data_IF_753055480636
#
_entry.id   IF_753055480636
#
_cell.length_a   1.000
_cell.length_b   1.000
_cell.length_c   1.000
_cell.angle_alpha   90.00
_cell.angle_beta   90.00
_cell.angle_gamma   90.00
#
_symmetry.space_group_name_H-M   'P 1'
#
loop_
_entity.id
_entity.type
_entity.pdbx_description
1 polymer ?
#
# COMPACT_ATOMS: atom_id res chain seq x y z
N UNK A 1 -29.62 42.25 1.09
CA UNK A 1 -28.59 41.13 0.15
C UNK A 1 -27.53 41.22 1.10
N UNK A 2 -27.46 39.58 2.02
CA UNK A 2 -26.82 39.16 2.95
C UNK A 2 -25.60 38.86 2.45
N UNK A 3 -24.64 39.44 2.69
CA UNK A 3 -23.54 38.95 2.34
C UNK A 3 -22.81 38.37 3.92
N UNK A 4 -23.41 36.73 3.64
CA UNK A 4 -22.88 35.85 4.31
C UNK A 4 -21.03 35.67 4.10
N UNK A 5 -20.32 36.31 4.61
CA UNK A 5 -18.80 35.74 4.78
C UNK A 5 -18.53 34.58 5.51
N UNK A 6 -18.99 33.54 4.94
CA UNK A 6 -18.16 32.10 5.53
C UNK A 6 -16.86 32.62 5.96
N UNK A 7 -16.58 32.74 7.12
CA UNK A 7 -15.13 33.06 7.48
C UNK A 7 -14.84 31.37 7.77
N UNK A 8 -14.23 30.83 6.74
CA UNK A 8 -13.41 29.50 7.50
C UNK A 8 -11.74 29.89 8.24
N UNK A 9 -12.50 29.97 9.18
CA UNK A 9 -11.51 30.06 10.34
C UNK A 9 -10.63 28.85 9.85
N UNK A 10 -9.03 28.85 9.90
CA UNK A 10 -7.90 27.75 9.62
C UNK A 10 -8.44 26.97 10.88
N UNK A 11 -7.81 25.03 10.44
CA UNK A 11 -7.57 24.63 11.72
C UNK A 11 -6.63 24.54 12.52
N UNK A 12 -6.82 24.47 13.71
CA UNK A 12 -5.47 24.69 14.41
C UNK A 12 -4.14 23.68 14.12
N UNK A 13 -2.73 24.15 14.04
CA UNK A 13 -1.87 23.55 13.53
C UNK A 13 -1.94 22.00 13.91
N UNK A 14 -2.31 21.51 15.41
CA UNK A 14 -2.00 20.66 16.15
C UNK A 14 -3.65 19.58 15.98
N UNK A 15 -4.63 20.22 15.24
CA UNK A 15 -6.09 19.74 14.85
C UNK A 15 -5.13 18.48 14.21
N UNK A 16 -5.94 17.24 14.11
CA UNK A 16 -5.50 15.81 13.63
C UNK A 16 -6.57 15.71 12.42
N UNK A 17 -6.44 15.91 10.83
CA UNK A 17 -7.20 16.39 10.24
C UNK A 17 -7.79 14.38 9.56
N UNK A 18 -7.26 13.51 10.02
CA UNK A 18 -7.29 12.19 9.30
C UNK A 18 -6.69 11.33 10.25
N UNK A 19 -6.88 10.24 10.35
CA UNK A 19 -6.30 8.64 11.06
C UNK A 19 -6.90 7.42 10.14
N UNK A 20 -5.69 7.28 9.83
CA UNK A 20 -5.79 5.69 8.56
C UNK A 20 -4.78 4.62 9.07
N UNK A 21 -5.17 3.24 8.57
CA UNK A 21 -4.12 2.61 8.71
C UNK A 21 -3.43 1.99 7.17
N UNK A 22 -2.34 2.09 6.78
CA UNK A 22 -2.06 1.51 5.24
C UNK A 22 -1.20 0.23 5.73
N UNK A 23 -1.64 -1.19 5.16
CA UNK A 23 -0.95 -2.19 5.24
C UNK A 23 -0.46 -2.73 4.14
N UNK A 24 0.72 -3.09 3.65
CA UNK A 24 1.36 -3.72 3.32
C UNK A 24 0.60 -5.31 2.19
N UNK A 25 1.27 -5.87 1.15
CA UNK A 25 0.86 -6.87 0.47
C UNK A 25 0.41 -8.18 1.76
N UNK A 26 -0.86 -8.69 1.24
CA UNK A 26 -1.21 -9.74 2.37
C UNK A 26 -1.48 -10.78 1.80
N UNK A 27 -1.16 -11.20 0.62
CA UNK A 27 -1.17 -12.41 -0.14
C UNK A 27 -2.07 -13.45 0.37
N UNK A 28 -3.28 -13.24 0.51
CA UNK A 28 -4.64 -14.37 0.62
C UNK A 28 -4.58 -15.54 -0.19
N UNK A 29 -4.32 -16.33 0.14
CA UNK A 29 -4.57 -18.10 -1.03
C UNK A 29 -5.42 -18.62 0.02
N UNK A 30 -6.43 -19.32 -0.95
CA UNK A 30 -7.61 -20.47 -0.91
C UNK A 30 -6.34 -21.82 -1.09
N UNK A 31 -5.83 -22.04 -0.22
CA UNK A 31 -4.73 -23.19 -0.73
C UNK A 31 -4.83 -24.01 1.19
N UNK A 32 -4.61 -25.27 1.28
CA UNK A 32 -4.84 -26.02 2.07
C UNK A 32 -3.36 -25.15 3.06
N UNK A 33 -2.16 -25.52 2.39
CA UNK A 33 -0.89 -25.45 3.22
C UNK A 33 -0.53 -23.66 3.18
N UNK A 34 -1.24 -23.11 2.62
CA UNK A 34 -0.91 -21.58 2.57
C UNK A 34 -1.68 -21.26 3.80
N UNK A 35 -2.74 -21.41 4.10
CA UNK A 35 -3.50 -21.29 5.07
C UNK A 35 -3.46 -21.62 6.62
N UNK A 36 -2.91 -22.62 6.49
CA UNK A 36 -1.48 -23.03 7.67
C UNK A 36 -0.94 -22.26 8.03
N UNK A 37 -0.13 -21.66 7.52
CA UNK A 37 1.10 -20.81 7.51
C UNK A 37 0.48 -19.00 8.00
N UNK A 38 -0.64 -18.68 6.70
CA UNK A 38 -0.92 -17.58 6.61
C UNK A 38 -1.78 -16.99 7.29
N UNK A 39 -3.08 -18.04 7.95
CA UNK A 39 -3.77 -17.52 8.50
C UNK A 39 -3.38 -17.18 10.12
N UNK A 40 -3.00 -18.02 10.74
CA UNK A 40 -2.44 -17.52 12.11
C UNK A 40 -1.47 -16.16 12.33
N UNK A 41 -1.10 -16.02 11.20
CA UNK A 41 -0.27 -14.79 11.08
C UNK A 41 -0.86 -13.06 11.24
N UNK A 42 -1.73 -13.55 9.92
CA UNK A 42 -3.15 -12.39 9.95
C UNK A 42 -3.78 -12.65 10.85
N UNK A 43 -4.74 -13.07 12.05
CA UNK A 43 -4.88 -13.27 13.16
C UNK A 43 -4.93 -12.50 14.08
N UNK A 44 -2.87 -12.98 14.04
CA UNK A 44 -2.10 -12.43 15.14
C UNK A 44 -2.12 -10.59 15.13
N UNK A 45 -2.08 -10.53 13.65
CA UNK A 45 -2.03 -8.99 13.40
C UNK A 45 -3.47 -8.34 13.48
N UNK A 46 -3.92 -8.77 13.12
CA UNK A 46 -5.23 -7.56 13.56
C UNK A 46 -6.00 -8.47 14.87
N UNK A 47 -5.77 -9.23 16.06
CA UNK A 47 -6.03 -9.27 17.10
C UNK A 47 -5.27 -8.05 17.65
N UNK A 48 -3.72 -7.92 17.42
CA UNK A 48 -3.31 -6.74 17.73
C UNK A 48 -3.84 -5.60 17.48
N UNK A 49 -4.63 -5.23 16.12
CA UNK A 49 -4.67 -3.95 15.96
C UNK A 49 -6.39 -3.37 16.08
N UNK A 50 -6.84 -4.75 16.72
CA UNK A 50 -8.30 -3.96 17.60
C UNK A 50 -7.87 -4.05 18.45
N UNK A 51 -6.73 -4.20 19.35
CA UNK A 51 -6.51 -3.87 20.99
C UNK A 51 -6.47 -2.22 20.61
N UNK A 52 -4.99 -2.19 19.65
CA UNK A 52 -4.60 -0.69 19.53
C UNK A 52 -6.04 0.27 19.20
N UNK A 53 -6.58 -0.35 18.34
CA UNK A 53 -7.95 0.55 18.10
C UNK A 53 -8.71 0.98 18.96
N UNK A 54 -9.51 0.07 19.84
CA UNK A 54 -9.90 -0.22 21.31
C UNK A 54 -9.35 1.12 22.54
N UNK A 55 -7.64 0.89 22.50
CA UNK A 55 -6.73 1.61 23.50
C UNK A 55 -6.51 3.04 22.88
N UNK A 56 -6.19 3.68 21.75
CA UNK A 56 -5.82 4.94 21.40
C UNK A 56 -6.98 5.51 20.45
N UNK A 57 -7.78 5.10 19.44
CA UNK A 57 -8.84 5.23 18.58
C UNK A 57 -8.98 4.36 17.83
N UNK A 58 -10.34 4.60 16.96
CA UNK A 58 -10.13 3.63 15.69
C UNK A 58 -10.39 4.79 14.25
N UNK A 59 -9.63 3.74 13.48
CA UNK A 59 -9.06 4.91 12.08
C UNK A 59 -10.23 5.03 11.18
N UNK A 60 -10.21 5.86 10.49
CA UNK A 60 -11.03 6.55 9.37
C UNK A 60 -11.46 5.11 8.38
N UNK A 61 -10.28 4.67 7.86
CA UNK A 61 -10.32 3.43 7.09
C UNK A 61 -9.37 2.61 7.44
N UNK A 62 -8.79 1.55 6.48
CA UNK A 62 -7.51 0.92 6.32
C UNK A 62 -7.32 0.51 4.73
N UNK A 63 -6.52 0.75 3.99
CA UNK A 63 -5.91 1.17 2.50
C UNK A 63 -4.81 -0.08 2.26
N UNK A 64 -4.71 -0.84 1.05
CA UNK A 64 -3.52 -2.02 0.83
C UNK A 64 -3.23 -1.70 -0.44
N UNK A 65 -2.63 -0.93 -1.11
CA UNK A 65 -1.74 -0.41 -2.40
C UNK A 65 -1.82 -1.57 -3.30
N UNK A 66 -1.69 -3.08 -3.12
CA UNK A 66 -1.92 -4.17 -3.89
C UNK A 66 -1.56 -5.56 -2.94
N UNK A 67 -1.45 -6.61 -4.21
CA UNK A 67 -0.71 -8.08 -3.49
C UNK A 67 -1.82 -8.08 -2.34
N UNK A 68 -2.60 -7.91 -2.50
CA UNK A 68 -4.13 -8.56 -1.61
C UNK A 68 -4.45 -9.91 -1.75
N UNK A 69 -4.23 -10.55 -2.53
CA UNK A 69 -4.15 -11.76 -3.02
C UNK A 69 -2.97 -12.39 -3.38
N UNK A 70 -2.43 -13.54 -3.39
CA UNK A 70 -1.79 -14.47 -3.57
C UNK A 70 -1.06 -14.83 -5.54
N UNK A 71 -2.64 -14.92 -5.83
CA UNK A 71 -3.08 -15.41 -7.25
C UNK A 71 -4.31 -14.41 -7.24
N UNK A 72 -4.84 -14.12 -8.83
CA UNK A 72 -5.74 -13.54 -8.66
C UNK A 72 -7.39 -14.58 -8.80
N UNK A 73 -6.89 -15.73 -8.62
CA UNK A 73 -8.62 -16.39 -8.55
C UNK A 73 -9.68 -15.85 -8.01
N UNK A 74 -10.61 -16.03 -8.38
CA UNK A 74 -11.52 -15.22 -7.55
C UNK A 74 -12.30 -15.73 -5.97
N UNK A 75 -11.38 -17.28 -5.77
CA UNK A 75 -11.65 -17.95 -4.81
C UNK A 75 -10.38 -17.57 -3.31
N UNK A 76 -9.53 -16.86 -4.18
CA UNK A 76 -8.88 -15.75 -3.07
C UNK A 76 -9.24 -14.73 -2.50
N UNK A 77 -10.06 -14.27 -3.88
CA UNK A 77 -10.68 -12.87 -3.31
C UNK A 77 -11.90 -12.83 -2.37
N UNK A 78 -12.61 -14.13 -2.37
CA UNK A 78 -13.25 -14.81 -1.47
C UNK A 78 -13.44 -14.31 -0.62
N UNK A 79 -12.09 -15.68 -0.03
CA UNK A 79 -11.32 -15.67 1.12
C UNK A 79 -10.64 -14.91 1.54
N UNK A 80 -10.22 -13.44 0.95
CA UNK A 80 -9.83 -12.11 1.47
C UNK A 80 -10.87 -11.46 2.02
N UNK A 81 -12.12 -11.16 1.09
CA UNK A 81 -13.39 -10.29 1.60
C UNK A 81 -13.95 -11.05 2.93
N UNK A 82 -13.89 -12.04 2.66
CA UNK A 82 -14.24 -13.01 4.23
C UNK A 82 -13.80 -12.94 5.39
N UNK A 83 -12.49 -13.15 5.22
CA UNK A 83 -11.46 -13.11 6.09
C UNK A 83 -11.87 -11.16 6.88
N UNK A 84 -11.48 -10.02 5.75
CA UNK A 84 -11.15 -8.77 6.24
C UNK A 84 -12.65 -8.34 6.63
N UNK A 85 -13.71 -8.65 6.00
CA UNK A 85 -14.76 -8.67 6.69
C UNK A 85 -14.97 -8.85 8.38
N UNK A 86 -14.50 -10.02 8.52
CA UNK A 86 -14.19 -10.47 10.23
C UNK A 86 -13.37 -9.32 10.76
N UNK A 87 -12.36 -9.56 10.67
CA UNK A 87 -11.53 -8.24 11.42
C UNK A 87 -11.82 -6.57 11.18
N UNK A 88 -11.74 -6.52 9.94
CA UNK A 88 -12.65 -5.06 9.45
C UNK A 88 -13.65 -4.35 10.02
N UNK A 89 -14.80 -5.22 10.29
CA UNK A 89 -16.38 -5.12 10.30
C UNK A 89 -16.89 -3.85 9.32
N UNK A 90 -17.53 -3.25 9.76
CA UNK A 90 -17.82 -2.10 9.03
C UNK A 90 -17.08 -0.59 8.86
N UNK A 91 -15.30 -1.01 8.84
CA UNK A 91 -14.75 0.05 8.88
C UNK A 91 -13.91 -0.08 7.31
N UNK A 92 -14.25 1.22 6.48
CA UNK A 92 -14.23 1.59 5.48
C UNK A 92 -12.69 0.80 4.88
N UNK A 93 -12.75 0.33 3.56
CA UNK A 93 -11.72 -0.89 3.58
C UNK A 93 -11.46 -0.43 1.29
N UNK A 94 -9.87 0.51 1.26
CA UNK A 94 -9.86 0.63 0.01
C UNK A 94 -8.75 -0.08 -0.41
N UNK A 95 -8.88 -1.14 -1.64
CA UNK A 95 -8.06 -2.04 -1.76
C UNK A 95 -7.43 -1.46 -3.60
N UNK A 96 -6.07 -1.48 -3.42
CA UNK A 96 -5.58 -1.23 -4.15
C UNK A 96 -5.06 -2.63 -5.18
N UNK A 97 -4.86 -2.64 -6.77
CA UNK A 97 -3.92 -4.29 -7.60
C UNK A 97 -2.86 -3.95 -7.64
N UNK A 98 -2.14 -5.20 -7.08
CA UNK A 98 -0.70 -5.08 -7.60
C UNK A 98 -0.10 -6.56 -8.74
N UNK A 99 0.60 -6.72 -9.20
CA UNK A 99 1.08 -8.30 -9.77
C UNK A 99 0.58 -9.40 -9.57
N UNK A 100 0.48 -9.26 -8.07
CA UNK A 100 -0.51 -11.08 -7.68
C UNK A 100 -1.80 -11.20 -8.06
N UNK A 101 -2.50 -10.23 -8.71
CA UNK A 101 -3.76 -9.83 -8.74
C UNK A 101 -4.04 -10.62 -9.98
N UNK A 102 -3.34 -10.27 -11.33
CA UNK A 102 -2.81 -10.90 -12.25
C UNK A 102 -2.48 -12.70 -12.32
N UNK A 103 -1.41 -13.04 -11.44
CA UNK A 103 -1.69 -14.43 -11.53
C UNK A 103 -2.17 -15.68 -11.71
N UNK A 104 -2.36 -16.38 -12.69
CA UNK A 104 -3.15 -17.32 -12.36
C UNK A 104 -2.87 -18.75 -11.46
N UNK A 105 -3.75 -19.65 -11.30
CA UNK A 105 -3.48 -20.65 -10.22
C UNK A 105 -3.12 -22.18 -11.14
N UNK A 106 -1.95 -22.73 -10.20
CA UNK A 106 -1.08 -23.83 -10.98
C UNK A 106 -1.77 -24.56 -11.61
N UNK A 107 -3.09 -24.80 -11.43
CA UNK A 107 -4.07 -25.74 -12.46
C UNK A 107 -4.79 -24.63 -13.74
N UNK A 108 -3.93 -23.39 -13.90
CA UNK A 108 -4.71 -22.14 -14.52
C UNK A 108 -3.94 -22.01 -15.83
N UNK A 109 -3.99 -22.18 -16.67
CA UNK A 109 -3.48 -21.81 -18.24
C UNK A 109 -3.21 -20.50 -18.42
N UNK A 110 -3.98 -19.37 -18.05
CA UNK A 110 -4.74 -17.76 -18.62
C UNK A 110 -4.20 -17.05 -16.99
N UNK A 111 -3.71 -16.10 -17.41
CA UNK A 111 -3.68 -15.29 -16.28
C UNK A 111 -4.85 -14.37 -15.83
N UNK A 112 -5.22 -13.81 -14.88
CA UNK A 112 -6.56 -13.40 -14.52
C UNK A 112 -6.06 -11.29 -15.35
N UNK A 113 -7.61 -11.17 -15.24
CA UNK A 113 -7.68 -9.62 -15.40
C UNK A 113 -8.25 -8.75 -14.46
N UNK A 114 -8.33 -7.84 -14.38
CA UNK A 114 -8.87 -6.80 -13.79
C UNK A 114 -9.90 -6.69 -13.47
N UNK A 115 -10.96 -8.03 -13.98
CA UNK A 115 -12.67 -7.89 -14.41
C UNK A 115 -12.72 -8.84 -13.14
N UNK A 116 -12.46 -9.46 -12.01
CA UNK A 116 -12.32 -10.08 -11.19
C UNK A 116 -12.11 -9.19 -9.65
N UNK A 117 -10.91 -8.52 -10.18
CA UNK A 117 -10.83 -7.58 -9.03
C UNK A 117 -11.80 -6.63 -8.75
N UNK A 118 -12.64 -5.75 -9.87
CA UNK A 118 -13.25 -4.56 -10.18
C UNK A 118 -14.54 -5.39 -9.58
N UNK A 119 -14.97 -6.71 -9.90
CA UNK A 119 -16.05 -7.31 -9.49
C UNK A 119 -16.62 -7.48 -8.36
N UNK A 120 -14.99 -8.22 -7.97
CA UNK A 120 -15.20 -8.39 -6.21
C UNK A 120 -15.31 -7.06 -5.22
N UNK A 121 -14.62 -5.79 -5.36
CA UNK A 121 -14.28 -4.97 -4.65
C UNK A 121 -15.37 -3.60 -5.11
N UNK A 122 -16.16 -3.82 -6.23
CA UNK A 122 -17.12 -3.06 -6.62
C UNK A 122 -16.59 -1.62 -6.93
N UNK A 123 -14.87 -1.38 -7.27
CA UNK A 123 -14.53 0.10 -7.68
C UNK A 123 -13.74 -0.44 -9.08
N UNK A 124 -13.19 1.02 -9.54
CA UNK A 124 -12.34 0.61 -10.51
C UNK A 124 -10.65 0.90 -10.35
N UNK A 125 -10.23 0.05 -10.86
CA UNK A 125 -8.79 -0.03 -10.58
C UNK A 125 -7.51 1.07 -10.43
N UNK A 126 -8.05 2.47 -10.69
CA UNK A 126 -7.99 3.81 -10.49
C UNK A 126 -9.14 4.31 -9.91
N UNK A 127 -8.89 5.03 -8.84
CA UNK A 127 -10.14 5.71 -7.84
C UNK A 127 -9.60 7.16 -6.94
N UNK A 128 -10.56 7.61 -7.17
CA UNK A 128 -10.12 8.68 -5.91
C UNK A 128 -10.97 9.13 -5.07
N UNK A 129 -10.83 8.73 -3.45
CA UNK A 129 -12.04 9.66 -2.93
C UNK A 129 -11.68 10.49 -1.33
N UNK A 130 -12.48 11.32 -1.10
CA UNK A 130 -12.35 12.56 -0.12
C UNK A 130 -12.53 11.45 1.29
N UNK A 131 -11.45 12.15 2.09
CA UNK A 131 -11.41 11.66 3.28
C UNK A 131 -11.00 13.16 5.03
N UNK A 132 -11.04 12.40 5.84
CA UNK A 132 -10.91 13.59 6.91
C UNK A 132 -12.47 14.83 7.22
N UNK A 133 -11.81 15.26 8.55
CA UNK A 133 -12.46 16.44 8.75
C UNK A 133 -13.27 17.36 7.15
N UNK A 134 -14.15 17.80 7.08
CA UNK A 134 -14.41 18.81 5.58
C UNK A 134 -14.23 18.29 4.66
N UNK A 135 -14.02 16.65 4.25
CA UNK A 135 -13.42 16.15 3.30
C UNK A 135 -11.78 17.07 2.52
N UNK A 136 -11.43 17.74 3.24
CA UNK A 136 -10.11 18.69 3.03
C UNK A 136 -8.45 17.47 2.65
N UNK A 137 -9.10 15.97 2.75
CA UNK A 137 -8.16 15.22 1.82
C UNK A 137 -8.51 14.40 0.59
N UNK A 138 -7.65 14.59 -0.28
CA UNK A 138 -8.11 13.81 -1.34
C UNK A 138 -7.30 12.54 -1.46
N UNK A 139 -7.31 11.14 -1.20
CA UNK A 139 -6.64 9.87 -1.55
C UNK A 139 -7.18 9.12 -3.07
N UNK A 140 -5.90 9.40 -3.19
CA UNK A 140 -6.01 8.82 -4.95
C UNK A 140 -5.09 6.71 -5.07
N UNK A 141 -6.20 6.34 -5.30
CA UNK A 141 -5.27 5.03 -5.75
C UNK A 141 -5.32 5.20 -7.41
N UNK A 142 -3.83 4.47 -7.77
CA UNK A 142 -3.39 4.15 -9.24
C UNK A 142 -3.22 2.56 -9.10
N UNK A 143 -3.50 1.96 -10.19
CA UNK A 143 -2.81 0.96 -10.41
C UNK A 143 -1.60 0.81 -11.69
N UNK A 144 -0.90 -0.58 -10.51
CA UNK A 144 -0.02 -0.79 -11.56
C UNK A 144 0.56 -2.33 -10.58
N UNK A 145 1.98 -3.05 -11.00
CA UNK A 145 2.05 -3.36 -11.97
C UNK A 145 1.28 -4.69 -12.99
N UNK A 146 0.97 -4.03 -14.02
CA UNK A 146 0.12 -5.57 -14.88
C UNK A 146 1.26 -6.62 -15.23
N UNK A 147 1.33 -7.64 -14.78
CA UNK A 147 2.33 -8.47 -15.20
C UNK A 147 2.31 -9.20 -16.50
N UNK A 148 1.19 -8.89 -17.35
CA UNK A 148 1.09 -9.77 -18.47
C UNK A 148 1.48 -8.59 -19.83
N UNK A 149 1.17 -8.94 -21.21
CA UNK A 149 1.36 -8.25 -22.14
C UNK A 149 -0.30 -8.60 -22.28
N UNK A 150 -1.12 -7.23 -22.86
CA UNK A 150 -2.39 -6.64 -22.68
C UNK A 150 -3.25 -8.78 -24.03
N UNK A 151 -1.79 -8.75 -24.64
CA UNK A 151 -2.07 -9.55 -25.91
C UNK A 151 -1.04 -11.05 -26.16
N UNK A 152 -0.17 -11.06 -25.05
CA UNK A 152 0.42 -12.62 -24.75
C UNK A 152 0.73 -12.75 -23.19
N UNK A 153 0.93 -14.31 -23.45
CA UNK A 153 2.17 -14.48 -21.90
C UNK A 153 3.25 -14.52 -21.47
N UNK A 154 3.71 -13.24 -21.85
CA UNK A 154 5.00 -12.70 -21.62
C UNK A 154 4.77 -11.63 -20.29
N UNK A 155 5.69 -12.08 -19.41
CA UNK A 155 6.13 -11.34 -18.55
C UNK A 155 6.44 -9.97 -18.81
N UNK A 156 5.77 -8.95 -18.71
CA UNK A 156 5.98 -8.07 -18.54
C UNK A 156 6.80 -6.52 -17.37
N UNK A 157 8.13 -7.00 -17.92
CA UNK A 157 8.99 -6.46 -16.90
C UNK A 157 9.11 -5.51 -16.41
N UNK A 158 8.56 -4.18 -17.37
CA UNK A 158 8.32 -2.88 -17.51
C UNK A 158 7.26 -2.50 -16.40
N UNK A 159 7.49 -2.10 -15.61
CA UNK A 159 6.34 -2.16 -14.79
C UNK A 159 6.53 0.06 -14.47
N UNK A 160 5.28 0.73 -15.55
CA UNK A 160 5.80 2.06 -15.74
C UNK A 160 3.47 2.53 -15.38
N UNK A 161 3.47 3.73 -15.13
CA UNK A 161 2.31 3.93 -15.12
C UNK A 161 1.85 4.41 -16.62
N UNK A 162 0.45 3.79 -17.24
CA UNK A 162 0.35 4.09 -18.53
C UNK A 162 -0.31 5.61 -18.74
N UNK A 163 -0.05 6.37 -19.90
CA UNK A 163 -0.91 7.64 -20.16
C UNK A 163 -2.01 7.96 -19.70
N UNK A 164 -2.95 7.04 -19.73
CA UNK A 164 -4.08 6.65 -19.13
C UNK A 164 -4.13 7.33 -16.94
N UNK A 165 -3.25 6.59 -16.73
CA UNK A 165 -2.85 6.51 -14.77
C UNK A 165 -2.09 8.07 -14.88
N UNK A 166 -1.22 8.12 -15.68
CA UNK A 166 -0.83 9.74 -15.38
C UNK A 166 -1.61 10.84 -15.48
N UNK A 167 -2.40 11.07 -16.83
CA UNK A 167 -3.19 11.46 -16.40
C UNK A 167 -4.66 11.67 -15.60
N UNK A 168 -4.92 10.67 -15.26
CA UNK A 168 -5.70 10.53 -13.83
C UNK A 168 -5.60 11.18 -12.98
N UNK A 169 -3.56 11.22 -12.40
CA UNK A 169 -3.17 11.50 -11.57
C UNK A 169 -3.02 13.01 -11.17
N UNK A 170 -2.70 13.59 -12.47
CA UNK A 170 -2.65 14.66 -12.66
C UNK A 170 -3.97 15.83 -12.56
N UNK A 171 -5.03 15.29 -13.37
CA UNK A 171 -6.16 15.62 -13.62
C UNK A 171 -6.89 15.95 -11.97
N UNK A 172 -6.97 14.75 -10.87
CA UNK A 172 -7.47 14.62 -9.94
C UNK A 172 -6.84 15.39 -8.83
N UNK A 173 -5.10 15.69 -9.25
CA UNK A 173 -4.36 16.72 -8.14
C UNK A 173 -5.01 18.12 -8.74
N UNK A 174 -4.97 18.23 -10.25
CA UNK A 174 -5.20 19.59 -10.25
C UNK A 174 -6.84 20.32 -10.21
N UNK A 175 -7.73 18.73 -10.00
CA UNK A 175 -9.12 19.11 -9.35
C UNK A 175 -9.31 19.49 -7.79
N UNK A 176 -8.59 18.81 -7.17
CA UNK A 176 -8.18 19.07 -5.75
C UNK A 176 -7.19 19.66 -5.34
N UNK A 177 -6.53 20.80 -6.41
CA UNK A 177 -5.54 21.56 -5.60
C UNK A 177 -5.85 22.31 -4.59
N UNK A 178 -7.07 22.60 -3.86
CA UNK A 178 -7.01 22.90 -2.58
C UNK A 178 -6.90 21.87 -1.54
N UNK A 179 -6.60 20.59 -1.58
CA UNK A 179 -6.88 19.38 -0.56
C UNK A 179 -5.64 18.71 -0.68
N UNK A 180 -4.97 18.42 1.12
CA UNK A 180 -3.86 17.53 0.59
C UNK A 180 -4.35 16.20 0.20
N UNK A 181 -3.10 16.16 -0.78
CA UNK A 181 -3.35 14.71 -1.06
C UNK A 181 -2.31 13.41 -0.87
N UNK A 182 -2.98 11.98 -0.56
CA UNK A 182 -2.03 10.88 -0.51
C UNK A 182 -2.62 10.16 -1.83
N UNK A 183 -1.12 9.56 -2.07
CA UNK A 183 -1.17 9.10 -3.22
C UNK A 183 -1.07 7.65 -2.94
N UNK A 184 -1.58 6.55 -3.60
CA UNK A 184 -1.36 5.33 -2.89
C UNK A 184 -1.24 4.62 -4.63
N UNK A 185 -0.35 3.58 -4.82
CA UNK A 185 -0.13 2.37 -5.72
C UNK A 185 1.06 1.40 -5.28
N UNK A 186 1.17 0.34 -6.05
CA UNK A 186 1.66 -0.73 -5.24
C UNK A 186 3.10 -0.95 -5.40
N UNK A 187 3.83 -0.76 -6.67
CA UNK A 187 5.47 -0.65 -6.35
C UNK A 187 5.96 1.20 -6.15
N UNK A 188 7.03 1.35 -5.45
CA UNK A 188 7.67 2.61 -5.07
C UNK A 188 8.12 3.20 -6.38
N UNK A 189 8.49 4.46 -6.39
CA UNK A 189 9.00 4.71 -7.48
C UNK A 189 10.66 4.72 -7.28
N UNK A 190 11.45 4.79 -8.21
CA UNK A 190 12.55 4.75 -8.82
C UNK A 190 13.16 5.40 -7.64
N UNK A 191 14.42 4.38 -6.83
CA UNK A 191 15.29 4.99 -5.82
C UNK A 191 14.12 5.80 -4.41
N UNK A 192 13.32 5.23 -4.08
CA UNK A 192 12.84 5.86 -2.93
C UNK A 192 12.68 4.72 -1.54
N UNK A 193 13.15 3.40 -2.23
CA UNK A 193 13.42 2.26 -1.29
C UNK A 193 14.81 1.75 -1.70
N UNK A 194 15.21 0.91 -0.87
CA UNK A 194 16.61 0.71 -0.95
C UNK A 194 16.85 -0.83 -0.27
N UNK A 195 17.89 -1.65 -0.43
CA UNK A 195 17.79 -2.96 0.74
C UNK A 195 18.65 -3.00 1.42
N UNK A 196 18.69 -3.69 2.62
CA UNK A 196 18.98 -3.49 3.79
C UNK A 196 20.16 -4.03 3.30
N UNK A 197 20.73 -4.86 2.53
CA UNK A 197 22.06 -6.11 2.06
C UNK A 197 21.29 -6.67 0.73
N UNK A 198 22.08 -5.96 -0.22
CA UNK A 198 21.99 -6.69 -1.39
C UNK A 198 22.82 -8.06 -1.73
N UNK A 199 23.83 -8.18 -0.73
CA UNK A 199 24.86 -9.42 -0.63
C UNK A 199 24.27 -10.30 -0.08
N UNK A 200 23.40 -10.33 0.74
CA UNK A 200 22.10 -11.46 1.63
C UNK A 200 21.14 -11.48 1.60
N UNK A 201 20.54 -10.83 0.05
CA UNK A 201 19.48 -10.86 -0.54
C UNK A 201 18.46 -10.50 0.52
N UNK A 202 18.93 -9.43 1.39
CA UNK A 202 17.28 -9.46 3.02
C UNK A 202 16.13 -8.64 2.16
N UNK A 203 15.94 -8.25 1.05
CA UNK A 203 14.64 -7.50 0.73
C UNK A 203 14.82 -7.80 -1.02
N UNK A 204 13.37 -8.06 -1.95
CA UNK A 204 13.83 -8.31 -2.85
C UNK A 204 14.13 -6.97 -3.94
N UNK A 205 15.27 -7.04 -3.91
CA UNK A 205 16.25 -6.14 -5.02
C UNK A 205 15.51 -5.01 -5.50
N UNK A 206 15.14 -4.45 -4.71
CA UNK A 206 14.39 -2.72 -4.58
C UNK A 206 14.67 -2.25 -5.83
N UNK A 207 15.89 -2.52 -6.59
CA UNK A 207 16.88 -1.19 -7.61
C UNK A 207 16.91 -2.65 -9.06
N UNK A 208 16.20 -3.51 -9.06
CA UNK A 208 16.06 -4.52 -10.70
C UNK A 208 14.53 -4.00 -10.50
N UNK A 209 14.58 -3.95 -11.89
CA UNK A 209 13.29 -3.70 -12.99
C UNK A 209 12.27 -4.80 -12.65
N UNK A 210 11.42 -4.30 -12.83
CA UNK A 210 9.99 -4.45 -12.26
C UNK A 210 9.57 -4.34 -10.35
N UNK A 211 10.77 -4.03 -9.65
CA UNK A 211 10.58 -3.85 -8.28
C UNK A 211 10.61 -2.10 -7.92
N UNK A 212 10.27 -1.33 -9.20
CA UNK A 212 10.16 -0.03 -9.17
C UNK A 212 9.27 0.49 -10.55
N UNK A 213 9.15 1.21 -10.45
CA UNK A 213 8.39 2.32 -11.93
C UNK A 213 9.21 3.04 -12.62
N UNK A 214 9.07 2.20 -13.75
CA UNK A 214 10.59 2.91 -15.05
C UNK A 214 10.38 4.20 -15.28
N UNK A 215 8.93 4.88 -15.43
CA UNK A 215 8.80 6.11 -16.06
C UNK A 215 8.77 6.97 -14.42
N UNK A 216 9.35 6.80 -13.68
CA UNK A 216 9.04 7.08 -12.36
C UNK A 216 9.44 9.37 -12.64
N UNK A 217 10.66 9.23 -13.19
CA UNK A 217 10.49 10.56 -13.69
C UNK A 217 9.61 11.72 -14.60
N UNK A 218 8.66 11.03 -15.37
CA UNK A 218 7.43 11.11 -15.65
C UNK A 218 6.18 11.69 -14.41
N UNK A 219 6.15 10.69 -13.48
CA UNK A 219 5.27 10.74 -12.18
C UNK A 219 5.99 11.96 -11.20
N UNK A 220 7.58 12.40 -11.11
CA UNK A 220 7.98 13.40 -10.47
C UNK A 220 8.11 14.62 -11.13
N UNK A 221 7.32 14.71 -12.40
CA UNK A 221 7.46 15.79 -13.26
C UNK A 221 5.91 16.46 -12.59
N UNK A 222 4.84 15.73 -13.04
CA UNK A 222 3.73 15.55 -12.54
C UNK A 222 3.09 15.86 -10.94
N UNK A 223 3.84 15.34 -9.95
CA UNK A 223 4.11 15.61 -8.29
C UNK A 223 4.62 16.95 -8.52
N UNK A 224 6.07 17.52 -9.13
CA UNK A 224 6.45 19.18 -8.77
C UNK A 224 5.52 19.71 -9.28
N UNK A 225 4.66 19.40 -9.85
CA UNK A 225 3.86 20.55 -10.58
C UNK A 225 2.33 20.95 -9.13
N UNK A 226 2.34 19.96 -8.65
CA UNK A 226 1.15 19.28 -7.48
C UNK A 226 1.85 20.15 -5.97
N UNK A 227 1.30 20.88 -5.92
CA UNK A 227 2.04 21.63 -4.24
C UNK A 227 1.22 20.83 -3.01
N UNK A 228 0.00 20.36 -3.38
CA UNK A 228 -1.18 19.43 -2.77
C UNK A 228 -0.68 17.97 -2.58
N UNK A 229 0.66 17.36 -3.56
CA UNK A 229 0.65 16.15 -2.89
C UNK A 229 1.69 15.94 -1.81
N UNK A 230 1.23 15.58 -0.43
CA UNK A 230 1.87 15.09 0.55
C UNK A 230 2.76 14.04 0.34
N UNK A 231 2.43 12.72 0.54
CA UNK A 231 2.33 11.77 0.52
C UNK A 231 2.39 10.24 -0.73
N UNK A 232 3.18 9.77 -0.82
CA UNK A 232 3.66 8.68 -1.97
C UNK A 232 3.50 7.49 -1.13
N UNK A 233 2.25 5.90 -1.16
CA UNK A 233 2.34 4.61 0.14
C UNK A 233 2.34 4.18 -1.13
N UNK A 234 3.01 2.72 -0.85
CA UNK A 234 2.94 2.05 -1.51
C UNK A 234 3.82 0.59 -1.12
N UNK A 235 3.78 -0.60 -1.56
CA UNK A 235 4.31 -2.18 -1.09
C UNK A 235 5.28 -2.70 -1.75
N UNK A 236 5.22 -3.92 -2.32
CA UNK A 236 5.68 -4.68 -3.51
C UNK A 236 7.11 -5.04 -3.67
N UNK A 237 8.21 -4.27 -2.62
CA UNK A 237 9.50 -4.60 -2.48
C UNK A 237 9.66 -5.53 -1.19
N UNK A 238 8.68 -5.78 -0.22
CA UNK A 238 8.64 -6.18 0.76
C UNK A 238 9.91 -6.40 1.73
N UNK A 239 9.95 -4.94 1.69
CA UNK A 239 10.56 -4.42 2.26
C UNK A 239 11.09 -4.40 3.77
N UNK A 240 12.09 -5.16 4.50
CA UNK A 240 12.03 -5.64 6.14
C UNK A 240 12.39 -4.25 6.89
N UNK A 241 12.20 -4.40 8.04
CA UNK A 241 12.74 -3.80 9.17
C UNK A 241 14.34 -3.36 9.23
N UNK A 242 14.42 -1.77 9.08
CA UNK A 242 15.67 -1.29 8.46
C UNK A 242 16.21 -0.89 7.22
N UNK A 243 14.97 -1.41 6.19
CA UNK A 243 15.57 -1.06 4.82
C UNK A 243 15.56 1.02 4.52
N UNK A 244 17.11 0.93 4.33
CA UNK A 244 16.75 2.10 3.92
C UNK A 244 15.56 2.97 3.09
N UNK A 245 15.25 4.23 3.62
CA UNK A 245 14.27 4.43 2.91
C UNK A 245 13.31 4.14 3.25
N UNK A 246 12.82 3.37 4.42
CA UNK A 246 11.39 2.87 4.43
C UNK A 246 10.22 4.18 4.00
N UNK A 247 10.63 5.14 4.96
CA UNK A 247 10.44 6.66 4.54
C UNK A 247 11.54 7.65 4.21
N UNK A 248 10.75 8.27 3.28
CA UNK A 248 11.82 9.08 2.56
C UNK A 248 11.50 10.33 2.06
N UNK A 249 11.79 11.59 2.55
CA UNK A 249 11.31 12.79 1.97
C UNK A 249 12.23 13.16 0.50
N UNK A 250 11.87 13.19 -0.25
CA UNK A 250 12.26 14.51 -1.86
C UNK A 250 11.62 15.76 -1.68
N UNK A 251 12.35 16.49 -1.89
CA UNK A 251 11.82 18.23 -2.67
C UNK A 251 11.60 17.77 -4.35
N UNK A 252 10.72 18.29 -4.67
CA UNK A 252 10.08 18.06 -6.00
C UNK A 252 9.21 19.42 -6.15
N UNK A 253 9.85 20.12 -7.06
CA UNK A 253 9.35 21.27 -7.53
C UNK A 253 9.92 22.42 -6.21
N UNK A 254 9.19 22.95 -5.58
CA UNK A 254 8.78 24.11 -4.22
C UNK A 254 8.29 23.37 -3.59
N UNK A 255 8.07 22.01 -3.38
CA UNK A 255 7.39 21.09 -1.83
C UNK A 255 8.42 20.02 -1.64
N UNK A 256 7.96 19.52 0.12
CA UNK A 256 8.52 18.26 -0.28
C UNK A 256 7.72 17.49 -0.34
N UNK A 257 7.61 16.02 -1.08
CA UNK A 257 6.61 14.68 -0.90
C UNK A 257 7.66 13.55 -0.18
N UNK A 258 6.95 12.63 0.95
CA UNK A 258 7.34 11.56 1.49
C UNK A 258 6.86 10.47 0.85
N UNK A 259 7.95 9.30 0.70
CA UNK A 259 7.48 8.04 0.30
C UNK A 259 7.37 7.60 1.64
N UNK A 260 6.35 6.11 1.44
CA UNK A 260 6.61 5.29 2.05
C UNK A 260 6.50 3.89 1.54
N UNK A 261 6.78 3.44 2.30
CA UNK A 261 7.20 1.85 1.67
C UNK A 261 6.57 0.79 2.43
N UNK A 262 5.68 0.60 2.58
CA UNK A 262 5.18 -0.24 3.12
C UNK A 262 5.77 -1.52 3.73
N UNK A 263 5.82 -2.09 4.80
CA UNK A 263 6.42 -3.54 4.81
C UNK A 263 4.95 -4.73 4.75
N UNK A 264 5.30 -5.81 4.14
CA UNK A 264 4.49 -6.67 3.70
C UNK A 264 4.87 -7.89 4.95
N UNK A 265 3.26 -7.58 5.54
CA UNK A 265 2.79 -8.27 7.04
C UNK A 265 2.81 -9.99 6.58
N UNK A 266 2.89 -10.48 5.16
CA UNK A 266 2.86 -11.89 4.92
C UNK A 266 4.52 -12.04 5.33
N UNK A 267 5.30 -11.51 4.44
CA UNK A 267 6.86 -12.42 5.04
C UNK A 267 7.39 -10.71 4.01
N UNK A 268 9.00 -10.51 4.09
CA UNK A 268 10.07 -9.62 3.87
C UNK A 268 11.24 -10.66 3.31
N UNK A 269 11.20 -9.44 2.01
CA UNK A 269 12.34 -10.15 0.91
C UNK A 269 11.99 -11.60 0.45
N UNK A 270 12.94 -12.24 0.09
CA UNK A 270 13.30 -13.89 -0.23
C UNK A 270 12.63 -14.73 0.85
N UNK A 271 12.05 -14.34 2.25
CA UNK A 271 11.99 -14.92 3.21
C UNK A 271 10.24 -15.32 3.64
N UNK A 272 10.06 -16.57 3.01
CA UNK A 272 8.48 -16.12 3.25
C UNK A 272 8.15 -17.91 2.99
N UNK A 273 6.94 -18.61 2.53
CA UNK A 273 6.77 -19.80 2.48
C UNK A 273 7.42 -20.35 1.18
N UNK A 274 7.91 -21.40 1.59
CA UNK A 274 8.78 -22.27 1.08
C UNK A 274 8.48 -23.94 0.99
N UNK A 275 8.65 -24.17 -0.36
CA UNK A 275 8.86 -25.83 0.02
C UNK A 275 9.70 -26.52 0.76
N UNK A 276 9.35 -27.76 1.38
CA UNK A 276 9.99 -28.31 2.31
C UNK A 276 11.19 -29.33 1.59
N UNK A 277 12.27 -29.81 2.22
CA UNK A 277 13.08 -30.79 0.93
C UNK A 277 12.54 -31.38 0.48
N UNK A 278 11.09 -32.09 1.26
CA UNK A 278 10.17 -33.47 0.23
C UNK A 278 9.69 -32.79 -0.49
N UNK A 279 9.63 -31.59 -0.88
CA UNK A 279 8.53 -31.26 -2.07
C UNK A 279 7.16 -31.47 -1.31
N UNK A 280 7.03 -32.12 -0.09
CA UNK A 280 5.54 -32.50 0.18
C UNK A 280 4.72 -31.24 0.74
N UNK A 281 5.39 -30.24 1.63
CA UNK A 281 5.02 -29.23 2.15
C UNK A 281 5.58 -27.76 2.10
N UNK A 282 4.46 -27.13 2.54
CA UNK A 282 5.25 -25.67 2.71
C UNK A 282 5.71 -25.22 3.95
N UNK A 283 7.01 -24.95 4.16
CA UNK A 283 7.60 -24.18 6.07
C UNK A 283 7.60 -22.71 5.65
N UNK A 284 7.22 -21.91 6.75
CA UNK A 284 7.44 -20.68 7.06
C UNK A 284 9.54 -20.29 6.99
N UNK A 285 9.66 -19.62 6.32
CA UNK A 285 11.13 -19.34 6.33
C UNK A 285 11.53 -17.82 6.84
N UNK A 286 11.73 -17.19 8.18
CA UNK A 286 11.40 -15.92 8.59
C UNK A 286 12.85 -15.55 8.02
N UNK A 287 12.42 -14.12 8.07
CA UNK A 287 13.37 -13.32 7.76
C UNK A 287 13.89 -12.57 9.17
N UNK A 288 15.49 -12.20 9.16
CA UNK A 288 15.83 -11.32 10.31
C UNK A 288 16.16 -10.11 10.22
N UNK A 289 15.32 -9.29 11.18
CA UNK A 289 14.48 -10.13 12.18
C UNK A 289 13.00 -10.42 11.19
N UNK A 290 12.13 -11.38 12.10
CA UNK A 290 10.66 -11.76 11.64
C UNK A 290 9.83 -10.51 11.89
N UNK A 291 9.52 -9.61 11.26
CA UNK A 291 8.63 -8.42 11.04
C UNK A 291 7.15 -8.90 10.83
N UNK A 292 6.13 -9.04 11.60
CA UNK A 292 4.80 -8.51 11.47
C UNK A 292 4.18 -6.89 11.90
N UNK A 293 4.01 -6.08 10.31
CA UNK A 293 4.35 -4.59 10.71
C UNK A 293 3.09 -4.06 9.87
N UNK A 294 2.52 -3.37 10.69
CA UNK A 294 1.11 -1.87 9.63
C UNK A 294 1.92 -0.34 10.21
N UNK A 295 1.23 0.23 9.11
CA UNK A 295 1.36 1.60 9.80
C UNK A 295 0.51 2.22 9.66
N UNK A 296 0.63 3.11 10.91
CA UNK A 296 -0.60 3.92 11.49
C UNK A 296 -0.14 5.76 10.35
N UNK A 297 -1.20 6.43 10.15
CA UNK A 297 -0.43 7.34 9.56
C UNK A 297 -1.57 8.35 10.31
N UNK A 298 -1.22 9.59 10.70
CA UNK A 298 -2.25 10.71 11.36
C UNK A 298 -1.55 12.49 10.16
N UNK A 299 -2.37 12.76 9.82
CA UNK A 299 -2.45 14.05 8.64
C UNK A 299 -2.66 15.24 10.02
N UNK A 300 -2.10 15.86 9.69
CA UNK A 300 -2.50 17.37 10.09
C UNK A 300 -2.23 18.74 9.05
N UNK A 301 -2.39 19.75 9.52
CA UNK A 301 -2.61 20.89 8.27
C UNK A 301 -0.74 21.25 8.20
N UNK A 302 -0.03 20.77 8.88
CA UNK A 302 1.41 21.14 8.32
C UNK A 302 2.42 20.06 8.41
N UNK A 303 2.11 18.88 8.91
CA UNK A 303 2.39 17.42 8.74
C UNK A 303 2.26 16.24 8.89
N UNK A 304 2.72 14.93 8.60
CA UNK A 304 2.38 13.70 9.15
C UNK A 304 2.60 13.54 9.85
N UNK A 305 2.25 12.56 10.79
CA UNK A 305 2.67 11.09 11.96
C UNK A 305 2.73 9.72 10.98
N UNK A 306 3.93 9.51 10.87
CA UNK A 306 3.75 7.92 10.43
C UNK A 306 4.20 6.95 11.40
N UNK A 307 3.72 5.84 12.00
CA UNK A 307 4.07 5.03 12.92
C UNK A 307 3.90 3.89 12.15
N UNK A 308 5.05 2.77 12.89
CA UNK A 308 5.51 1.68 12.35
C UNK A 308 5.00 0.68 13.68
N UNK A 309 4.18 -0.34 14.06
CA UNK A 309 3.63 -1.32 14.73
C UNK A 309 4.38 -2.58 14.40
N UNK A 310 4.60 -3.34 15.20
CA UNK A 310 5.36 -4.27 15.47
C UNK A 310 4.38 -5.72 16.18
N UNK A 311 3.21 -6.33 15.58
CA UNK A 311 1.75 -6.71 16.12
C UNK A 311 2.87 -8.40 16.76
N UNK A 312 4.15 -8.72 16.64
CA UNK A 312 4.52 -9.59 17.56
C UNK A 312 4.47 -9.37 18.64
N UNK A 313 5.97 -8.40 18.92
CA UNK A 313 6.21 -7.63 20.50
C UNK A 313 4.91 -6.99 20.53
N UNK A 314 4.04 -6.45 20.20
CA UNK A 314 2.56 -5.44 20.14
C UNK A 314 3.48 -4.02 20.84
N UNK A 315 4.32 -3.31 19.89
CA UNK A 315 5.26 -2.50 20.23
C UNK A 315 5.37 -1.76 18.86
N UNK A 316 5.21 -0.07 19.37
CA UNK A 316 5.56 0.88 18.69
C UNK A 316 7.34 0.70 18.23
N UNK A 317 7.47 0.67 16.73
CA UNK A 317 8.96 0.47 16.38
C UNK A 317 9.39 1.79 16.17
N UNK A 318 8.57 2.26 15.54
CA UNK A 318 9.25 4.16 15.54
C UNK A 318 8.09 5.04 15.15
N UNK A 319 8.38 6.18 14.89
CA UNK A 319 7.75 7.39 14.73
C UNK A 319 8.21 8.30 13.97
N UNK A 320 7.56 9.03 12.87
CA UNK A 320 8.74 9.69 11.99
C UNK A 320 7.55 11.18 11.97
N UNK A 321 7.93 12.46 11.99
CA UNK A 321 7.44 13.54 11.72
C UNK A 321 8.02 13.97 10.48
N UNK A 322 6.72 14.04 9.44
CA UNK A 322 7.23 14.46 8.38
C UNK A 322 6.65 14.99 7.84
N UNK A 323 6.50 16.60 6.71
CA UNK A 323 5.66 17.58 6.28
C UNK A 323 4.85 17.06 5.37
N UNK A 324 3.34 18.07 5.56
CA UNK A 324 2.36 17.87 4.86
C UNK A 324 2.25 19.22 4.41
N UNK A 325 1.88 19.47 3.26
CA UNK A 325 1.57 20.75 2.75
C UNK A 325 1.79 21.81 2.91
#
# INVERSE_FOLDING_TARGET
MDDSYSTHIAAPLDQELLYFWAIGDLHFRDHEQWKKLHTPRMAQMFDDLQTVWQEERRPAFCVFPGDLVERGALRNYELAKKQLAMYLKDMPFYPGIGNHEYLPEEDENAPHGIEEFVSTWAVPIRYAWLAGEDEGIVCIMLEQPDWFFPDRYELNMDVVFTPEALAFLDETLTAHAGRTAIIFAHCPLKNTVLDRDPVRNLDDDSLTRFFFVENSPAVRDILARHSNAALYICGHTHSGWGSPQLIHTETLGSHPLTHVNLMSPWYTGFHGPVKSDDDQTLVYRSDDPDMLASFAVHIYPQKAIIRVRDHRTQQWLAQWEVPSV
#
